data_IF_867518187681
#
_entry.id   IF_867518187681
#
_cell.length_a   1.000
_cell.length_b   1.000
_cell.length_c   1.000
_cell.angle_alpha   90.00
_cell.angle_beta   90.00
_cell.angle_gamma   90.00
#
_symmetry.space_group_name_H-M   'P 1'
#
loop_
_entity.id
_entity.type
_entity.pdbx_description
1 polymer ?
#
# COMPACT_ATOMS: atom_id res chain seq x y z
N UNK A 1 -11.49 -32.05 -7.96
CA UNK A 1 -10.07 -31.32 -8.30
C UNK A 1 -10.51 -29.88 -8.52
N UNK A 2 -11.29 -29.92 -8.83
CA UNK A 2 -11.86 -28.58 -9.91
C UNK A 2 -12.77 -28.33 -8.78
N UNK A 3 -13.43 -28.40 -7.78
CA UNK A 3 -14.18 -28.03 -6.62
C UNK A 3 -13.13 -27.53 -5.45
N UNK A 4 -12.32 -28.52 -5.09
CA UNK A 4 -11.39 -28.11 -4.10
C UNK A 4 -10.50 -26.99 -4.76
N UNK A 5 -9.97 -26.94 -5.68
CA UNK A 5 -8.92 -25.73 -6.41
C UNK A 5 -10.02 -24.89 -6.25
N UNK A 6 -10.83 -24.39 -6.36
CA UNK A 6 -11.88 -23.20 -6.41
C UNK A 6 -12.14 -22.97 -5.00
N UNK A 7 -12.31 -23.51 -4.37
CA UNK A 7 -12.40 -23.85 -2.57
C UNK A 7 -10.81 -22.88 -2.17
N UNK A 8 -10.23 -23.37 -2.49
CA UNK A 8 -8.61 -22.85 -2.15
C UNK A 8 -8.02 -21.42 -2.87
N UNK A 9 -8.47 -21.38 -3.82
CA UNK A 9 -8.58 -19.55 -4.44
C UNK A 9 -9.63 -18.83 -3.93
N UNK A 10 -10.82 -19.57 -2.98
CA UNK A 10 -11.38 -17.82 -2.35
C UNK A 10 -11.07 -18.04 -1.05
N UNK A 11 -10.20 -19.05 -0.33
CA UNK A 11 -9.88 -18.75 0.49
C UNK A 11 -8.94 -17.98 0.86
N UNK A 12 -7.92 -18.08 -0.21
CA UNK A 12 -6.66 -17.00 -0.38
C UNK A 12 -7.62 -15.85 -0.56
N UNK A 13 -8.10 -15.45 -1.40
CA UNK A 13 -8.72 -14.15 -1.76
C UNK A 13 -9.26 -13.67 -0.48
N UNK A 14 -9.75 -14.54 0.42
CA UNK A 14 -10.30 -13.67 1.68
C UNK A 14 -9.92 -13.67 2.58
N UNK A 15 -8.52 -14.64 2.93
CA UNK A 15 -7.21 -14.35 3.70
C UNK A 15 -6.55 -12.65 3.01
N UNK A 16 -6.16 -12.45 2.12
CA UNK A 16 -5.42 -11.19 1.39
C UNK A 16 -6.15 -10.30 2.05
N UNK A 17 -8.37 -10.08 1.81
CA UNK A 17 -8.97 -9.57 1.79
C UNK A 17 -8.95 -8.53 3.58
N UNK A 18 -9.06 -9.57 4.15
CA UNK A 18 -8.63 -9.69 5.83
C UNK A 18 -7.67 -8.95 6.30
N UNK A 19 -6.59 -9.69 5.46
CA UNK A 19 -5.01 -9.39 6.07
C UNK A 19 -4.72 -8.05 5.35
N UNK A 20 -5.26 -7.49 4.14
CA UNK A 20 -4.86 -6.02 3.98
C UNK A 20 -5.92 -5.06 4.52
N UNK A 21 -6.62 -5.48 5.14
CA UNK A 21 -7.73 -4.51 5.74
C UNK A 21 -7.24 -4.32 7.09
N UNK A 22 -7.21 -4.95 8.16
CA UNK A 22 -6.87 -4.83 9.35
C UNK A 22 -5.25 -5.10 9.74
N UNK A 23 -4.14 -6.20 9.09
CA UNK A 23 -2.88 -6.38 9.45
C UNK A 23 -1.87 -5.48 8.49
N UNK A 24 -2.45 -5.36 7.30
CA UNK A 24 -1.21 -4.24 6.55
C UNK A 24 -2.03 -3.28 6.60
N UNK A 25 -2.79 -2.93 6.82
CA UNK A 25 -3.50 -1.30 7.25
C UNK A 25 -2.71 -0.54 6.62
N UNK A 26 -2.73 0.31 5.60
CA UNK A 26 -1.59 1.11 5.12
C UNK A 26 -1.65 2.37 6.03
N UNK A 27 -2.63 2.91 6.42
CA UNK A 27 -2.26 4.07 7.84
C UNK A 27 -1.66 3.38 8.54
N UNK A 28 -1.71 2.37 9.70
CA UNK A 28 -1.33 1.39 10.73
C UNK A 28 0.16 0.90 10.77
N UNK A 29 -0.29 0.25 10.05
CA UNK A 29 1.21 -1.02 9.47
C UNK A 29 2.37 0.33 9.15
N UNK A 30 2.43 0.52 7.76
CA UNK A 30 3.02 1.45 6.96
C UNK A 30 3.26 3.10 6.94
N UNK A 31 2.32 3.51 7.54
CA UNK A 31 2.20 5.15 8.11
C UNK A 31 1.80 5.73 6.85
N UNK A 32 1.26 5.15 5.41
CA UNK A 32 1.38 5.63 4.20
C UNK A 32 0.00 6.53 4.14
N UNK A 33 0.05 7.77 3.25
CA UNK A 33 -1.05 8.41 3.45
C UNK A 33 -1.22 9.32 4.11
N UNK A 34 -0.23 9.69 5.03
CA UNK A 34 -0.86 9.98 6.50
C UNK A 34 -1.12 11.77 6.01
N UNK A 35 -0.53 12.02 4.79
CA UNK A 35 -0.68 13.40 4.36
C UNK A 35 -2.40 13.88 4.24
N UNK A 36 -2.83 13.28 3.57
CA UNK A 36 -4.42 13.14 3.48
C UNK A 36 -4.98 12.53 4.61
N UNK A 37 -4.70 11.81 5.42
CA UNK A 37 -4.98 11.69 6.37
C UNK A 37 -5.21 12.27 7.54
N UNK A 38 -4.27 13.16 7.85
CA UNK A 38 -4.05 14.22 8.88
C UNK A 38 -5.38 15.60 8.20
N UNK A 39 -5.03 15.56 6.90
CA UNK A 39 -5.90 17.12 6.40
C UNK A 39 -6.91 16.65 6.32
N UNK A 40 -7.73 15.97 5.65
CA UNK A 40 -9.07 15.61 5.60
C UNK A 40 -9.86 14.90 7.12
N UNK A 41 -9.12 14.51 7.94
CA UNK A 41 -10.10 14.23 9.00
C UNK A 41 -10.59 15.09 10.16
N UNK A 42 -10.92 16.19 9.89
CA UNK A 42 -11.23 17.45 10.54
C UNK A 42 -13.03 17.08 10.42
N UNK A 43 -13.13 16.77 9.36
CA UNK A 43 -14.74 16.36 9.30
C UNK A 43 -15.51 14.90 8.90
N UNK A 44 -16.26 14.66 9.52
CA UNK A 44 -16.59 13.25 9.01
C UNK A 44 -17.02 12.83 7.30
N UNK A 45 -17.80 13.53 7.18
CA UNK A 45 -18.54 14.22 5.83
C UNK A 45 -17.51 14.37 4.84
N UNK A 46 -16.27 15.16 5.24
CA UNK A 46 -15.18 15.19 4.06
C UNK A 46 -14.58 13.67 4.09
N UNK A 47 -13.96 12.72 4.74
CA UNK A 47 -13.33 12.12 5.45
C UNK A 47 -13.99 10.84 4.21
N UNK A 48 -15.07 10.89 4.46
CA UNK A 48 -16.10 9.72 3.61
C UNK A 48 -16.12 10.02 2.53
N UNK A 49 -16.30 11.18 1.90
CA UNK A 49 -16.38 11.35 0.14
C UNK A 49 -14.39 10.93 0.10
N UNK A 50 -13.64 11.68 0.39
CA UNK A 50 -12.65 11.05 0.01
C UNK A 50 -11.70 9.43 0.31
N UNK A 51 -12.54 9.14 1.48
CA UNK A 51 -12.16 7.51 1.55
C UNK A 51 -12.83 6.57 0.32
N UNK A 52 -14.20 6.95 -0.02
CA UNK A 52 -14.84 6.39 -1.39
C UNK A 52 -14.51 6.77 -2.52
N UNK A 53 -13.78 8.17 -2.83
CA UNK A 53 -12.67 8.39 -3.94
C UNK A 53 -10.90 7.38 -4.07
N UNK A 54 -10.96 7.20 -2.83
CA UNK A 54 -9.30 6.52 -2.84
C UNK A 54 -9.71 4.80 -3.06
N UNK A 55 -11.12 4.45 -2.70
CA UNK A 55 -11.11 3.20 -2.72
C UNK A 55 -10.97 2.88 -4.15
N UNK A 56 -12.23 3.86 -4.87
CA UNK A 56 -12.51 3.97 -6.33
C UNK A 56 -11.01 4.12 -7.34
N UNK A 57 -9.78 4.73 -6.69
CA UNK A 57 -8.49 4.97 -7.44
C UNK A 57 -8.32 3.86 -7.43
N UNK A 58 -7.59 3.25 -5.94
CA UNK A 58 -6.98 1.75 -5.81
C UNK A 58 -7.35 0.64 -6.70
N UNK A 59 -9.12 0.81 -6.64
CA UNK A 59 -9.65 -0.35 -7.41
C UNK A 59 -9.43 0.01 -9.22
N UNK A 60 -8.50 1.02 -9.30
CA UNK A 60 -8.53 1.17 -11.14
C UNK A 60 -7.09 1.13 -11.23
N UNK A 61 -6.24 1.79 -9.97
CA UNK A 61 -4.84 1.94 -10.41
C UNK A 61 -3.73 1.10 -10.03
N UNK A 62 -4.54 0.02 -8.79
CA UNK A 62 -3.92 -1.11 -8.64
C UNK A 62 -3.99 -2.20 -9.50
N UNK A 63 -4.88 -2.73 -10.35
CA UNK A 63 -4.56 -3.97 -11.44
C UNK A 63 -3.87 -3.12 -13.01
N UNK A 64 -4.17 -2.00 -12.93
CA UNK A 64 -3.73 -1.27 -13.94
C UNK A 64 -2.11 -1.04 -13.88
N UNK A 65 -1.69 -0.70 -13.36
CA UNK A 65 -0.32 -1.13 -12.67
C UNK A 65 0.30 -2.21 -13.22
N UNK A 66 -0.82 -3.11 -12.40
CA UNK A 66 -0.51 -5.12 -12.24
C UNK A 66 -0.27 -5.22 -13.82
N UNK A 67 -1.08 -4.09 -14.61
CA UNK A 67 -0.77 -5.02 -16.17
C UNK A 67 0.16 -4.50 -17.06
N UNK A 68 0.79 -3.29 -16.18
CA UNK A 68 1.98 -2.52 -16.50
C UNK A 68 3.49 -3.01 -16.37
N UNK A 69 3.07 -3.86 -14.55
CA UNK A 69 4.32 -4.58 -14.38
C UNK A 69 4.37 -5.53 -15.28
N UNK A 70 3.26 -6.48 -15.35
CA UNK A 70 3.62 -7.74 -16.37
C UNK A 70 3.87 -7.35 -17.70
N UNK A 71 3.73 -6.75 -18.42
CA UNK A 71 3.71 -6.19 -19.58
C UNK A 71 4.96 -5.78 -20.34
N UNK A 72 5.62 -4.74 -19.16
CA UNK A 72 6.59 -4.12 -19.42
C UNK A 72 8.02 -3.94 -18.61
N UNK A 73 7.50 -4.05 -16.98
CA UNK A 73 8.11 -3.95 -16.21
C UNK A 73 8.79 -5.16 -16.45
N UNK A 74 8.61 -6.42 -15.99
CA UNK A 74 8.75 -7.48 -15.83
C UNK A 74 10.18 -8.42 -16.76
N UNK A 75 11.07 -8.64 -16.48
CA UNK A 75 12.41 -9.00 -16.90
C UNK A 75 11.45 -10.62 -18.03
N UNK A 76 12.08 -9.90 -19.17
CA UNK A 76 11.55 -11.11 -20.49
C UNK A 76 10.42 -10.04 -21.01
N UNK A 77 9.44 -9.15 -20.52
CA UNK A 77 8.04 -8.79 -21.03
C UNK A 77 8.28 -7.74 -22.35
N UNK A 78 9.56 -7.54 -22.88
CA UNK A 78 10.04 -6.71 -23.96
C UNK A 78 9.89 -7.90 -24.79
N UNK A 79 10.01 -9.35 -24.98
CA UNK A 79 10.58 -10.02 -25.82
C UNK A 79 9.09 -9.55 -27.25
N UNK A 80 8.30 -9.09 -27.03
CA UNK A 80 7.16 -8.84 -28.18
C UNK A 80 7.34 -7.87 -28.71
N UNK A 81 8.52 -7.21 -28.38
CA UNK A 81 9.03 -5.98 -29.30
C UNK A 81 10.56 -6.37 -30.09
N UNK A 82 11.50 -7.16 -29.50
CA UNK A 82 11.93 -7.79 -30.04
C UNK A 82 13.30 -8.30 -28.87
N UNK A 83 13.87 -9.59 -29.96
CA UNK A 83 14.89 -10.31 -28.97
C UNK A 83 15.72 -9.98 -28.22
N UNK A 84 16.16 -8.56 -29.05
CA UNK A 84 17.40 -7.38 -28.32
C UNK A 84 16.82 -6.65 -26.79
N UNK A 85 15.53 -6.65 -26.57
CA UNK A 85 15.49 -5.70 -25.64
C UNK A 85 15.07 -6.09 -24.93
N UNK A 86 15.28 -8.04 -24.61
CA UNK A 86 14.89 -8.81 -22.98
C UNK A 86 15.70 -8.57 -22.24
N UNK A 87 17.08 -8.04 -22.64
CA UNK A 87 18.09 -7.76 -21.80
C UNK A 87 18.37 -6.91 -20.95
N UNK A 88 17.26 -5.67 -20.98
CA UNK A 88 16.87 -4.50 -20.38
C UNK A 88 16.23 -4.34 -18.81
N UNK A 89 17.20 -4.67 -17.92
CA UNK A 89 15.99 -4.59 -16.86
C UNK A 89 15.30 -3.25 -16.36
N UNK A 90 13.92 -3.06 -16.93
CA UNK A 90 13.68 -1.76 -16.48
C UNK A 90 12.98 -1.67 -15.46
N UNK A 91 12.88 -2.48 -13.77
CA UNK A 91 12.82 -2.55 -12.79
C UNK A 91 12.51 -1.16 -12.56
N UNK A 92 13.69 -0.65 -12.15
CA UNK A 92 14.04 0.50 -11.73
C UNK A 92 12.80 1.82 -11.92
N UNK A 93 12.74 1.94 -13.79
CA UNK A 93 11.59 2.45 -14.11
C UNK A 93 10.29 2.32 -13.54
N UNK A 94 9.95 1.15 -12.82
CA UNK A 94 8.38 0.95 -12.31
C UNK A 94 7.77 2.38 -10.94
N UNK A 95 9.08 2.50 -10.31
CA UNK A 95 8.49 3.65 -9.63
C UNK A 95 8.20 4.72 -10.29
N UNK A 96 8.51 5.04 -11.21
CA UNK A 96 8.46 6.60 -12.18
C UNK A 96 6.75 6.42 -12.99
N UNK A 97 6.88 5.23 -13.43
CA UNK A 97 5.58 4.59 -14.51
C UNK A 97 4.68 4.55 -13.28
N UNK A 98 4.42 4.31 -12.68
CA UNK A 98 3.12 4.09 -11.44
C UNK A 98 3.25 5.15 -10.99
N UNK A 99 3.82 6.71 -10.74
CA UNK A 99 3.78 8.04 -10.36
C UNK A 99 2.67 8.08 -11.48
N UNK A 100 3.46 8.05 -12.56
CA UNK A 100 2.57 8.64 -14.03
C UNK A 100 1.27 7.91 -14.19
N UNK A 101 1.01 6.39 -14.12
CA UNK A 101 -0.13 5.77 -13.94
C UNK A 101 -1.29 6.85 -13.34
N UNK A 102 -0.84 6.71 -11.91
CA UNK A 102 -1.50 7.00 -10.69
C UNK A 102 -1.76 8.26 -10.82
N UNK A 103 -1.00 9.18 -11.63
CA UNK A 103 -1.30 11.04 -11.54
C UNK A 103 -2.23 11.15 -12.89
N UNK A 104 -2.26 10.22 -14.01
CA UNK A 104 -3.27 10.36 -15.24
C UNK A 104 -4.83 10.05 -14.81
N UNK A 105 -4.20 8.52 -14.19
CA UNK A 105 -5.83 8.16 -13.37
C UNK A 105 -6.87 9.33 -12.60
N UNK A 106 -6.12 9.82 -11.55
CA UNK A 106 -6.42 10.54 -10.76
C UNK A 106 -7.06 12.12 -11.59
N UNK A 107 -6.45 12.45 -12.26
CA UNK A 107 -6.78 13.91 -13.52
C UNK A 107 -7.91 13.21 -14.15
N UNK A 108 -8.74 12.07 -14.85
CA UNK A 108 -9.31 11.42 -15.05
C UNK A 108 -10.57 11.18 -14.26
N UNK A 109 -10.39 10.76 -13.10
CA UNK A 109 -11.45 10.80 -11.94
C UNK A 109 -11.82 12.44 -11.56
N UNK A 110 -10.75 13.16 -11.39
CA UNK A 110 -11.20 14.44 -11.60
C UNK A 110 -11.79 15.10 -12.24
N UNK A 111 -11.93 14.82 -13.69
CA UNK A 111 -12.83 15.53 -14.31
C UNK A 111 -14.19 14.87 -14.61
N UNK A 112 -14.03 13.33 -14.67
CA UNK A 112 -15.59 12.45 -13.87
C UNK A 112 -16.23 13.30 -12.84
N UNK A 113 -15.85 13.52 -11.84
CA UNK A 113 -16.18 14.10 -10.50
C UNK A 113 -16.90 15.21 -10.53
N UNK A 114 -16.03 16.05 -11.53
CA UNK A 114 -16.03 17.76 -11.80
C UNK A 114 -17.60 17.91 -12.81
N UNK A 115 -18.08 16.78 -13.82
CA UNK A 115 -18.74 17.06 -14.70
C UNK A 115 -20.02 16.17 -13.65
N UNK A 116 -19.80 14.62 -13.01
CA UNK A 116 -21.22 14.34 -13.17
C UNK A 116 -21.59 15.01 -11.70
N UNK A 117 -20.76 15.33 -11.00
CA UNK A 117 -21.29 15.81 -8.84
C UNK A 117 -20.37 17.53 -8.85
N UNK A 118 -21.05 18.12 -9.24
CA UNK A 118 -20.27 19.36 -8.62
C UNK A 118 -20.22 19.94 -7.67
N UNK A 119 -21.55 19.22 -6.77
CA UNK A 119 -21.78 19.65 -5.59
C UNK A 119 -20.15 18.94 -4.40
N UNK A 120 -20.15 17.90 -4.80
CA UNK A 120 -19.25 16.65 -4.40
C UNK A 120 -17.54 17.20 -4.60
N UNK A 121 -17.24 17.85 -6.00
CA UNK A 121 -16.23 18.55 -6.44
C UNK A 121 -16.16 20.05 -5.73
N UNK A 122 -17.21 21.10 -5.37
CA UNK A 122 -17.34 21.67 -4.37
C UNK A 122 -16.61 21.43 -2.84
N UNK A 123 -16.96 20.20 -2.35
CA UNK A 123 -16.61 19.84 -1.08
C UNK A 123 -15.17 19.56 -0.99
N UNK A 124 -14.52 18.72 -2.23
CA UNK A 124 -13.61 18.03 -2.51
C UNK A 124 -12.20 18.29 -3.36
N UNK A 125 -12.77 19.67 -3.69
CA UNK A 125 -11.75 20.36 -4.96
C UNK A 125 -10.81 20.60 -4.72
N UNK A 126 -10.00 20.94 -3.03
CA UNK A 126 -9.14 21.34 -2.49
C UNK A 126 -7.92 19.84 -1.94
N UNK A 127 -8.65 19.17 -1.93
CA UNK A 127 -8.22 17.77 -1.89
C UNK A 127 -7.77 16.52 -3.00
N UNK A 128 -8.66 16.74 -3.96
CA UNK A 128 -8.45 15.72 -4.91
C UNK A 128 -6.86 15.79 -5.55
N UNK A 129 -6.22 16.96 -6.03
CA UNK A 129 -4.66 16.95 -5.98
C UNK A 129 -3.64 15.99 -5.33
N UNK A 130 -4.26 15.89 -4.00
CA UNK A 130 -3.82 14.98 -2.59
C UNK A 130 -4.10 13.59 -2.94
N UNK A 131 -4.78 13.36 -3.76
CA UNK A 131 -5.49 11.90 -4.17
C UNK A 131 -3.99 11.37 -5.08
N UNK A 132 -3.86 12.56 -6.14
CA UNK A 132 -2.51 11.73 -6.90
C UNK A 132 -1.49 11.78 -6.03
N UNK A 133 -0.92 12.42 -4.88
CA UNK A 133 0.00 12.49 -4.25
C UNK A 133 0.09 12.18 -2.62
N UNK A 134 -1.03 10.78 -3.27
CA UNK A 134 -1.45 10.12 -2.05
C UNK A 134 -0.56 8.38 -1.88
N UNK A 135 0.67 8.91 -0.80
CA UNK A 135 1.55 7.73 -0.51
C UNK A 135 0.78 5.90 -0.75
N UNK A 136 -0.50 6.40 0.18
CA UNK A 136 -1.15 5.01 0.11
C UNK A 136 -1.81 4.37 -1.46
N UNK A 137 -1.95 5.31 -2.34
CA UNK A 137 -1.83 4.90 -3.50
C UNK A 137 -0.64 4.52 -4.27
N UNK A 138 0.01 4.97 -4.28
CA UNK A 138 1.82 4.71 -4.48
C UNK A 138 2.10 3.51 -3.64
N UNK A 139 1.89 3.48 -2.03
CA UNK A 139 2.20 2.22 -1.83
C UNK A 139 1.97 0.95 -1.97
N UNK A 140 0.27 1.61 -2.14
CA UNK A 140 -0.38 -0.46 -2.59
C UNK A 140 0.22 -0.67 -3.74
N UNK A 141 0.32 -0.17 -4.86
CA UNK A 141 0.81 -0.32 -6.24
C UNK A 141 2.54 -1.49 -6.01
N UNK A 142 3.15 -0.52 -5.37
CA UNK A 142 5.02 -1.12 -5.12
C UNK A 142 4.28 -2.38 -4.57
N UNK A 143 3.60 -2.50 -3.26
CA UNK A 143 3.34 -3.31 -2.21
C UNK A 143 2.76 -4.59 -3.28
N UNK A 144 1.93 -4.63 -3.96
CA UNK A 144 1.14 -5.01 -5.33
C UNK A 144 2.73 -5.98 -6.11
N UNK A 145 3.53 -5.35 -6.57
CA UNK A 145 4.78 -5.63 -7.31
C UNK A 145 5.64 -6.47 -6.06
N UNK A 146 6.10 -5.97 -5.19
CA UNK A 146 6.66 -6.63 -3.64
C UNK A 146 6.50 -7.75 -3.39
N UNK A 147 5.05 -8.28 -3.90
CA UNK A 147 4.30 -9.72 -3.47
C UNK A 147 4.27 -10.23 -4.57
N UNK A 148 4.40 -10.23 -5.66
CA UNK A 148 4.38 -10.75 -6.55
C UNK A 148 3.06 -11.01 -7.11
N UNK A 149 2.10 -10.31 -6.93
CA UNK A 149 0.87 -10.92 -7.33
C UNK A 149 0.59 -11.40 -8.85
N UNK A 150 0.28 -12.70 -9.15
CA UNK A 150 0.20 -13.35 -9.82
C UNK A 150 -0.81 -13.13 -11.17
N UNK A 151 -2.26 -12.85 -10.34
CA UNK A 151 -3.25 -12.48 -11.16
C UNK A 151 -3.87 -11.40 -11.00
N UNK A 152 -4.70 -10.88 -11.88
CA UNK A 152 -5.56 -9.79 -12.27
C UNK A 152 -6.36 -9.82 -11.13
N UNK A 153 -6.82 -10.28 -10.69
CA UNK A 153 -8.26 -10.61 -9.69
C UNK A 153 -7.59 -10.44 -8.31
N UNK A 154 -6.71 -11.27 -7.92
CA UNK A 154 -5.93 -10.94 -7.06
C UNK A 154 -5.55 -8.99 -7.04
N UNK A 155 -5.03 -8.98 -7.66
CA UNK A 155 -4.65 -7.27 -8.00
C UNK A 155 -5.71 -6.24 -7.67
N UNK A 156 -6.77 -6.78 -7.85
CA UNK A 156 -8.22 -6.13 -8.09
C UNK A 156 -8.43 -5.96 -6.56
N UNK A 157 -8.49 -7.22 -6.06
CA UNK A 157 -9.00 -7.40 -4.53
C UNK A 157 -8.22 -6.75 -3.83
N UNK A 158 -6.93 -7.02 -3.57
CA UNK A 158 -5.82 -6.17 -3.00
C UNK A 158 -6.25 -4.93 -2.74
N UNK A 159 -6.52 -3.83 -4.48
CA UNK A 159 -6.55 -2.36 -4.41
C UNK A 159 -8.13 -1.89 -3.55
N UNK A 160 -8.98 -3.04 -3.69
CA UNK A 160 -9.79 -2.64 -2.98
C UNK A 160 -10.07 -2.77 -1.32
N UNK A 161 -9.21 -3.72 -1.02
CA UNK A 161 -9.12 -4.22 0.26
C UNK A 161 -8.34 -2.99 1.18
N UNK A 162 -7.30 -2.89 0.53
CA UNK A 162 -6.49 -1.91 1.16
C UNK A 162 -6.65 -0.24 1.09
N UNK A 163 -7.97 -0.03 0.03
CA UNK A 163 -8.70 0.93 -0.11
C UNK A 163 -9.87 0.94 1.11
N UNK A 164 -10.50 0.00 1.43
CA UNK A 164 -11.23 -0.22 2.37
C UNK A 164 -10.57 0.07 3.92
N UNK A 165 -9.48 -0.63 3.72
CA UNK A 165 -8.52 -0.75 5.09
C UNK A 165 -8.35 0.95 5.53
N UNK A 166 -8.04 1.54 4.32
CA UNK A 166 -7.24 3.32 4.32
C UNK A 166 -8.83 3.72 4.75
N UNK A 167 -9.99 3.86 4.23
CA UNK A 167 -11.09 4.28 3.94
C UNK A 167 -11.38 4.01 5.88
N UNK A 168 -11.41 3.04 6.85
CA UNK A 168 -11.74 2.72 7.97
C UNK A 168 -10.83 3.41 9.03
N UNK A 169 -9.83 3.26 8.16
CA UNK A 169 -8.66 4.35 9.71
C UNK A 169 -8.99 6.20 9.47
N UNK A 170 -9.56 6.55 8.27
CA UNK A 170 -10.08 8.06 7.80
C UNK A 170 -10.99 8.03 8.44
N UNK A 171 -11.77 7.63 8.67
CA UNK A 171 -13.13 7.46 9.09
C UNK A 171 -13.46 7.70 10.87
N UNK A 172 -12.58 6.19 11.46
CA UNK A 172 -12.11 6.63 12.73
C UNK A 172 -11.59 7.63 13.57
N UNK A 173 -10.93 8.00 12.67
CA UNK A 173 -10.24 9.00 12.92
C UNK A 173 -10.86 10.71 12.89
N UNK A 174 -11.23 10.57 11.94
CA UNK A 174 -12.70 11.44 11.89
C UNK A 174 -13.40 11.93 12.86
N UNK A 175 -14.35 11.08 13.04
CA UNK A 175 -14.76 10.56 13.83
C UNK A 175 -14.46 10.96 15.48
N UNK A 176 -13.22 10.67 15.74
CA UNK A 176 -12.56 10.69 17.21
C UNK A 176 -12.17 12.25 17.05
N UNK A 177 -11.84 12.54 16.50
CA UNK A 177 -11.48 14.17 16.03
C UNK A 177 -12.91 15.34 16.62
N UNK A 178 -13.61 14.55 15.68
CA UNK A 178 -14.92 15.44 15.82
C UNK A 178 -15.50 15.48 16.89
N UNK A 179 -15.65 14.25 17.67
CA UNK A 179 -16.03 14.15 18.93
C UNK A 179 -14.84 15.11 20.46
N UNK A 180 -13.77 14.93 19.90
CA UNK A 180 -12.53 15.44 21.16
C UNK A 180 -12.65 17.08 20.55
N UNK A 181 -13.18 17.68 19.83
CA UNK A 181 -13.79 19.04 19.72
C UNK A 181 -14.14 19.56 20.82
N UNK A 182 -15.05 19.02 21.15
CA UNK A 182 -15.71 19.26 22.77
C UNK A 182 -15.35 19.12 23.64
N UNK A 183 -14.34 18.36 23.73
CA UNK A 183 -13.54 18.03 25.25
C UNK A 183 -12.06 19.35 25.62
N UNK A 184 -11.97 19.36 27.02
CA UNK A 184 -11.04 20.33 27.37
C UNK A 184 -9.44 19.65 27.28
N UNK A 185 -8.93 19.90 25.99
CA UNK A 185 -7.34 19.30 25.60
C UNK A 185 -6.65 20.35 26.14
N UNK A 186 -5.19 19.88 26.80
CA UNK A 186 -4.09 20.79 27.06
C UNK A 186 -3.97 21.97 25.58
N UNK A 187 -3.71 23.11 26.14
CA UNK A 187 -3.17 23.97 24.86
C UNK A 187 -2.07 23.22 24.21
N UNK A 188 -0.96 22.65 24.40
CA UNK A 188 0.06 22.26 23.89
C UNK A 188 0.27 20.79 23.29
N UNK A 189 -1.20 20.19 23.27
CA UNK A 189 -1.44 18.53 22.80
C UNK A 189 -2.84 19.15 21.76
N UNK A 190 -3.11 20.13 21.86
CA UNK A 190 -4.38 21.13 20.74
C UNK A 190 -3.76 20.35 19.49
N UNK A 191 -5.15 20.09 18.61
CA UNK A 191 -4.56 19.69 17.23
C UNK A 191 -3.68 18.52 16.59
N UNK A 192 -2.28 18.89 16.23
CA UNK A 192 -2.21 17.75 15.22
C UNK A 192 -1.69 16.42 16.35
N UNK A 193 -0.96 17.35 17.64
CA UNK A 193 -0.38 16.39 18.79
C UNK A 193 -1.51 15.19 18.99
N UNK A 194 -2.81 15.87 19.50
CA UNK A 194 -3.71 14.77 19.58
C UNK A 194 -3.76 13.57 18.97
N UNK A 195 -3.84 14.00 17.42
CA UNK A 195 -4.12 13.38 16.37
C UNK A 195 -2.72 12.29 16.72
N UNK A 196 -1.79 12.51 16.34
CA UNK A 196 -0.95 11.34 16.27
C UNK A 196 -0.77 10.63 17.54
N UNK A 197 -1.37 11.06 18.67
CA UNK A 197 -1.15 9.91 19.68
C UNK A 197 -2.29 9.16 19.84
N UNK A 198 -3.50 9.85 19.23
CA UNK A 198 -4.76 8.90 19.30
C UNK A 198 -4.49 7.71 17.97
N UNK A 199 -3.53 8.38 16.71
CA UNK A 199 -3.26 6.82 15.72
C UNK A 199 -2.32 6.53 16.14
N UNK A 200 -1.79 6.06 16.90
CA UNK A 200 -0.89 5.16 17.60
C UNK A 200 -1.22 4.68 18.16
N UNK A 201 -2.00 4.87 19.43
CA UNK A 201 -3.64 4.19 20.01
C UNK A 201 -4.30 3.29 19.19
N UNK A 202 -4.96 3.57 18.35
CA UNK A 202 -5.34 2.93 17.39
C UNK A 202 -4.35 1.73 16.11
N UNK A 203 -3.52 2.36 15.89
CA UNK A 203 -2.31 1.21 15.77
C UNK A 203 -2.15 -0.14 16.44
N UNK A 204 -2.24 0.56 17.59
CA UNK A 204 -1.67 -0.53 18.90
C UNK A 204 -2.80 -1.69 18.93
N UNK A 205 -3.92 -1.31 18.29
CA UNK A 205 -5.67 -1.57 18.70
C UNK A 205 -5.51 -2.89 17.74
N UNK A 206 -5.11 -2.18 16.38
CA UNK A 206 -5.07 -3.02 14.99
C UNK A 206 -4.10 -3.95 15.29
N UNK A 207 -2.98 -3.97 15.55
CA UNK A 207 -2.18 -4.50 15.81
C UNK A 207 -2.44 -5.96 16.49
N UNK A 208 -3.54 -5.88 17.36
CA UNK A 208 -4.20 -7.17 18.04
C UNK A 208 -4.77 -7.80 17.70
N UNK A 209 -5.47 -6.98 16.10
CA UNK A 209 -6.19 -8.47 15.17
C UNK A 209 -5.08 -9.30 14.10
N UNK A 210 -3.83 -8.57 13.81
CA UNK A 210 -3.15 -9.54 13.65
C UNK A 210 -2.41 -10.66 14.48
N UNK A 211 -2.64 -11.06 15.90
CA UNK A 211 -2.50 -12.17 16.79
C UNK A 211 -3.60 -13.54 17.02
N UNK A 212 -4.60 -13.10 15.96
CA UNK A 212 -6.27 -13.18 15.48
C UNK A 212 -5.76 -14.38 14.47
N UNK A 213 -5.05 -14.03 13.47
CA UNK A 213 -4.82 -14.47 12.18
C UNK A 213 -3.28 -15.55 12.16
N UNK A 214 -2.63 -14.78 12.57
CA UNK A 214 -1.14 -15.59 12.78
C UNK A 214 -1.34 -17.09 13.39
N UNK A 215 -2.03 -17.54 13.91
CA UNK A 215 -2.61 -19.32 14.63
C UNK A 215 -2.44 -19.92 13.50
N UNK A 216 -2.66 -19.29 12.58
CA UNK A 216 -2.82 -20.35 10.82
C UNK A 216 -1.08 -20.18 10.20
N UNK A 217 -0.15 -19.15 10.99
CA UNK A 217 1.01 -18.69 9.87
C UNK A 217 2.57 -18.93 10.13
N UNK A 218 2.38 -19.08 11.59
CA UNK A 218 3.72 -18.80 12.11
C UNK A 218 4.98 -19.45 11.98
N UNK A 219 4.82 -20.42 10.90
CA UNK A 219 6.14 -20.92 10.39
C UNK A 219 6.99 -20.02 9.10
N UNK A 220 5.67 -19.02 8.52
CA UNK A 220 6.90 -17.95 7.08
C UNK A 220 7.51 -17.07 7.78
N UNK A 221 6.69 -16.03 9.13
CA UNK A 221 8.13 -14.88 9.47
C UNK A 221 9.36 -15.11 10.09
N UNK A 222 9.21 -16.39 10.94
CA UNK A 222 10.55 -16.88 11.39
C UNK A 222 11.30 -17.22 9.94
N UNK A 223 10.85 -17.23 9.08
CA UNK A 223 11.72 -17.80 7.74
C UNK A 223 12.26 -16.64 7.27
N UNK A 224 11.96 -15.56 7.27
CA UNK A 224 12.30 -14.61 6.49
C UNK A 224 13.14 -13.56 7.10
N UNK A 225 13.35 -13.82 8.89
CA UNK A 225 14.69 -12.85 9.65
C UNK A 225 15.15 -13.97 9.49
N UNK A 226 15.30 -14.96 9.39
CA UNK A 226 16.33 -16.03 9.63
C UNK A 226 16.87 -15.73 8.46
N UNK A 227 16.42 -15.79 6.97
CA UNK A 227 17.56 -15.65 6.02
C UNK A 227 17.83 -14.60 5.48
N UNK A 228 17.34 -13.29 6.09
CA UNK A 228 17.77 -12.10 5.78
C UNK A 228 19.31 -12.49 6.92
N UNK A 229 19.27 -12.63 8.04
CA UNK A 229 20.53 -12.98 9.03
C UNK A 229 20.87 -13.80 8.52
N UNK A 230 21.02 -14.79 7.77
CA UNK A 230 21.59 -16.28 7.15
C UNK A 230 22.39 -15.40 5.87
N UNK A 231 21.52 -14.80 5.21
CA UNK A 231 22.55 -13.75 3.80
C UNK A 231 23.37 -12.57 4.40
N UNK A 232 22.74 -12.29 5.30
CA UNK A 232 24.14 -11.33 5.62
C UNK A 232 25.50 -12.17 6.14
N UNK A 233 25.23 -12.57 6.55
CA UNK A 233 26.21 -13.91 7.25
C UNK A 233 26.88 -14.31 6.60
N UNK A 234 26.71 -15.04 5.08
CA UNK A 234 27.26 -15.26 4.22
C UNK A 234 28.10 -14.61 3.09
N UNK A 235 27.56 -12.80 3.27
CA UNK A 235 27.64 -11.76 2.30
C UNK A 235 29.33 -11.57 3.26
N UNK A 236 28.98 -11.57 4.82
CA UNK A 236 30.58 -10.89 5.43
C UNK A 236 31.75 -12.13 5.49
N UNK A 237 31.59 -13.47 5.48
CA UNK A 237 32.36 -14.52 5.34
C UNK A 237 32.77 -14.94 3.94
N UNK A 238 32.02 -14.19 2.49
CA UNK A 238 32.66 -14.03 1.32
C UNK A 238 33.63 -12.67 1.01
N UNK A 239 33.65 -11.95 2.07
CA UNK A 239 34.32 -10.48 1.92
C UNK A 239 35.27 -10.92 2.60
N UNK A 240 35.38 -11.69 3.90
CA UNK A 240 36.85 -11.75 4.25
C UNK A 240 37.74 -13.17 3.55
N UNK A 241 37.13 -13.76 3.27
CA UNK A 241 37.52 -15.40 2.13
C UNK A 241 38.36 -14.38 1.04
N UNK A 242 37.81 -13.49 0.58
CA UNK A 242 37.98 -12.74 -0.73
C UNK A 242 39.31 -11.62 -0.17
N UNK A 243 39.73 -10.75 0.89
CA UNK A 243 40.21 -10.13 1.53
C UNK A 243 41.72 -10.86 1.54
N UNK A 244 41.38 -12.34 2.06
CA UNK A 244 42.26 -13.03 2.73
C UNK A 244 43.91 -13.08 1.42
N UNK A 245 42.15 -13.96 0.04
CA UNK A 245 43.54 -14.29 -0.96
C UNK A 245 44.13 -13.17 -1.95
N UNK A 246 43.34 -11.86 -1.58
CA UNK A 246 44.10 -10.71 -1.80
C UNK A 246 45.58 -10.52 -1.08
N UNK A 247 45.64 -10.49 -0.01
CA UNK A 247 46.67 -10.59 0.76
C UNK A 247 47.67 -11.37 0.65
N UNK A 248 47.35 -12.88 0.31
CA UNK A 248 48.09 -13.74 0.11
C UNK A 248 48.78 -13.53 -1.17
N UNK A 249 48.60 -13.02 -2.40
CA UNK A 249 48.96 -12.99 -3.70
C UNK A 249 50.29 -11.73 -3.91
N UNK A 250 50.06 -10.75 -3.06
CA UNK A 250 51.08 -9.78 -2.96
C UNK A 250 52.42 -9.96 -1.98
N UNK A 251 52.84 -11.21 -1.46
CA UNK A 251 53.58 -11.59 -1.11
C UNK A 251 54.28 -12.70 -1.52
#
# INVERSE_FOLDING_TARGET
LNIEFRILKRMEQLELFFKSIFIDNMVFATFLGMCSYLAVSKKVKTAVGLGAAVIFVLAVTVPLNWLLDQYILRDGALVWLGPEYAQYDLSFLSFILFIATIATMVQLVEIVVEKFSPSLYNSLGIFLPLIAVNCAILGGSLFMQSREIETLGLALNYGISSGIGWFLAILAIAAIREKIRYSNVPGPLRGLGITFIITGLMAIGFMSFGGMLTTSGENEEATSETTVSKAEGINKEKIESTQIVEVSTIK
#
